data_IF_621473102244
#
_entry.id   IF_621473102244
#
_cell.length_a   1.000
_cell.length_b   1.000
_cell.length_c   1.000
_cell.angle_alpha   90.00
_cell.angle_beta   90.00
_cell.angle_gamma   90.00
#
_symmetry.space_group_name_H-M   'P 1'
#
loop_
_entity.id
_entity.type
_entity.pdbx_description
1 polymer ?
#
# COMPACT_ATOMS: atom_id res chain seq x y z
N UNK A 1 -30.72 -22.32 11.52
CA UNK A 1 -30.56 -20.61 10.89
C UNK A 1 -29.22 -20.67 12.18
N UNK A 2 -28.06 -20.04 11.86
CA UNK A 2 -26.93 -20.01 13.13
C UNK A 2 -27.07 -18.41 13.44
N UNK A 3 -27.61 -17.87 14.89
CA UNK A 3 -27.62 -16.70 14.57
C UNK A 3 -25.97 -16.42 14.79
N UNK A 4 -26.03 -14.91 14.08
CA UNK A 4 -24.57 -14.10 13.60
C UNK A 4 -24.25 -14.17 14.84
N UNK A 5 -22.96 -14.59 14.93
CA UNK A 5 -21.96 -14.19 15.90
C UNK A 5 -21.54 -12.62 16.18
N UNK A 6 -22.32 -12.20 16.92
CA UNK A 6 -21.92 -10.67 17.81
C UNK A 6 -20.61 -10.70 18.02
N UNK A 7 -19.87 -9.92 17.27
CA UNK A 7 -17.95 -10.05 17.65
C UNK A 7 -17.97 -8.35 19.02
N UNK A 8 -18.06 -9.35 20.19
CA UNK A 8 -18.11 -8.29 21.04
C UNK A 8 -16.57 -7.64 20.82
N UNK A 9 -16.78 -6.42 20.43
CA UNK A 9 -15.73 -5.45 21.03
C UNK A 9 -15.26 -4.99 22.96
N UNK A 10 -14.01 -4.77 23.16
CA UNK A 10 -14.15 -4.14 24.53
C UNK A 10 -14.94 -2.62 24.53
N UNK A 11 -15.13 -2.39 25.20
CA UNK A 11 -15.72 -1.19 25.66
C UNK A 11 -14.79 0.13 26.06
N UNK A 12 -13.62 -0.67 26.70
CA UNK A 12 -12.36 -0.03 27.15
C UNK A 12 -11.49 0.12 26.22
N UNK A 13 -11.56 -0.73 25.08
CA UNK A 13 -10.95 -1.35 23.65
C UNK A 13 -11.09 0.35 23.02
N UNK A 14 -12.66 0.57 22.76
CA UNK A 14 -12.89 1.41 21.80
C UNK A 14 -12.74 2.88 22.12
N UNK A 15 -12.73 3.10 23.76
CA UNK A 15 -12.43 4.16 24.22
C UNK A 15 -11.03 4.98 24.31
N UNK A 16 -10.58 3.72 23.99
CA UNK A 16 -8.70 4.13 23.84
C UNK A 16 -8.58 4.28 22.22
N UNK A 17 -9.62 3.99 21.48
CA UNK A 17 -9.07 4.24 20.26
C UNK A 17 -10.04 5.54 19.61
N UNK A 18 -11.45 5.83 20.15
CA UNK A 18 -11.61 7.50 20.33
C UNK A 18 -10.53 8.24 20.94
N UNK A 19 -9.85 8.05 22.03
CA UNK A 19 -9.17 8.82 22.89
C UNK A 19 -7.80 8.92 21.72
N UNK A 20 -7.39 7.88 21.13
CA UNK A 20 -6.43 8.00 20.37
C UNK A 20 -6.14 8.92 19.02
N UNK A 21 -7.57 8.63 18.00
CA UNK A 21 -7.74 9.19 16.92
C UNK A 21 -7.77 10.80 16.73
N UNK A 22 -8.23 11.25 18.53
CA UNK A 22 -8.16 12.87 18.69
C UNK A 22 -7.01 13.28 19.31
N UNK A 23 -5.72 12.35 19.44
CA UNK A 23 -4.85 12.84 20.43
C UNK A 23 -3.66 13.40 19.01
N UNK A 24 -2.66 14.02 19.56
CA UNK A 24 -1.31 14.61 18.55
C UNK A 24 -0.33 13.33 18.18
N UNK A 25 -0.92 12.01 18.81
CA UNK A 25 -0.08 10.65 18.46
C UNK A 25 -0.63 10.38 16.80
N UNK A 26 -2.39 10.91 17.04
CA UNK A 26 -3.27 10.63 15.18
C UNK A 26 -2.42 10.68 14.18
N UNK A 27 -2.18 12.38 14.01
CA UNK A 27 -1.58 12.38 13.38
C UNK A 27 -0.18 12.56 12.72
N UNK A 28 0.44 12.21 14.01
CA UNK A 28 2.10 11.54 13.68
C UNK A 28 1.71 10.17 13.02
N UNK A 29 0.99 9.37 13.61
CA UNK A 29 0.95 8.02 12.88
C UNK A 29 0.30 8.08 11.30
N UNK A 30 -1.05 9.48 11.30
CA UNK A 30 -1.55 9.23 9.49
C UNK A 30 -0.08 9.80 8.60
N UNK A 31 0.71 10.57 9.10
CA UNK A 31 2.45 10.52 8.49
C UNK A 31 2.92 9.64 8.49
N UNK A 32 3.41 8.64 9.45
CA UNK A 32 4.34 7.59 8.90
C UNK A 32 3.67 6.59 8.01
N UNK A 33 2.11 6.59 8.29
CA UNK A 33 1.52 5.95 6.82
C UNK A 33 2.24 6.28 5.96
N UNK A 34 1.85 7.43 5.71
CA UNK A 34 2.03 8.22 3.87
C UNK A 34 3.30 8.38 3.68
N UNK A 35 4.27 8.04 4.92
CA UNK A 35 5.57 8.27 4.61
C UNK A 35 5.99 6.63 4.19
N UNK A 36 5.22 5.74 4.60
CA UNK A 36 5.64 4.22 4.23
C UNK A 36 5.14 4.34 2.62
N UNK A 37 3.81 4.70 2.30
CA UNK A 37 3.39 4.57 0.92
C UNK A 37 4.62 5.33 -0.51
N UNK A 38 4.93 6.63 0.75
CA UNK A 38 5.81 7.22 -0.68
C UNK A 38 7.43 6.74 -0.44
N UNK A 39 7.74 5.79 0.29
CA UNK A 39 8.90 5.27 0.85
C UNK A 39 8.95 3.55 -0.20
N UNK A 40 7.90 3.36 0.20
CA UNK A 40 7.36 2.31 -1.05
C UNK A 40 7.21 2.01 -2.25
N UNK A 41 6.71 3.16 -3.12
CA UNK A 41 6.46 3.92 -4.23
C UNK A 41 7.64 4.12 -4.86
N UNK A 42 8.58 4.85 -3.75
CA UNK A 42 10.26 5.02 -4.65
C UNK A 42 10.70 3.66 -4.56
N UNK A 43 10.42 2.85 -3.57
CA UNK A 43 11.46 1.91 -3.75
C UNK A 43 11.11 1.05 -4.63
N UNK A 44 9.78 0.58 -5.55
CA UNK A 44 9.30 -0.29 -6.10
C UNK A 44 9.92 0.35 -7.47
N UNK A 45 9.88 1.72 -8.12
CA UNK A 45 10.56 2.05 -8.70
C UNK A 45 11.87 1.97 -9.02
N UNK A 46 12.73 2.25 -7.48
CA UNK A 46 13.88 1.79 -7.85
C UNK A 46 14.41 0.77 -8.30
N UNK A 47 13.57 -0.65 -8.19
CA UNK A 47 13.51 -1.96 -8.77
C UNK A 47 13.65 -2.20 -10.03
N UNK A 48 12.59 -1.40 -10.87
CA UNK A 48 12.35 -1.34 -12.29
C UNK A 48 13.29 0.14 -12.63
N UNK A 49 13.80 0.59 -12.36
CA UNK A 49 14.62 1.71 -12.62
C UNK A 49 16.13 0.68 -12.92
N UNK A 50 16.81 0.17 -11.63
CA UNK A 50 17.92 -0.61 -11.79
C UNK A 50 17.71 -2.03 -13.19
N UNK A 51 16.79 -2.28 -13.56
CA UNK A 51 16.87 -3.41 -14.44
C UNK A 51 16.80 -2.88 -15.62
N UNK A 52 16.75 -1.36 -16.04
CA UNK A 52 16.84 -0.25 -17.15
C UNK A 52 18.21 0.19 -17.19
N UNK A 53 18.79 0.25 -15.80
CA UNK A 53 20.07 0.94 -15.86
C UNK A 53 21.52 0.71 -16.94
N UNK A 54 21.13 -0.02 -17.28
CA UNK A 54 22.54 -0.49 -18.78
C UNK A 54 21.78 0.32 -19.98
N UNK A 55 20.65 0.20 -19.95
CA UNK A 55 20.08 1.16 -21.30
C UNK A 55 20.06 2.60 -21.44
N UNK A 56 19.61 2.55 -20.23
CA UNK A 56 19.48 4.48 -19.59
C UNK A 56 18.73 5.08 -20.52
N UNK A 57 17.24 4.21 -20.94
CA UNK A 57 16.51 4.59 -22.30
C UNK A 57 15.50 5.85 -21.46
N UNK A 58 14.81 6.45 -22.81
CA UNK A 58 13.29 7.51 -21.94
C UNK A 58 13.13 6.73 -20.98
N UNK A 59 12.27 5.40 -20.45
CA UNK A 59 11.79 4.90 -19.64
C UNK A 59 12.66 5.49 -17.90
N UNK A 60 13.73 4.66 -18.16
CA UNK A 60 14.70 4.57 -17.03
C UNK A 60 14.39 6.21 -16.78
N UNK A 61 15.11 6.95 -17.29
CA UNK A 61 15.51 8.88 -17.26
C UNK A 61 13.67 9.23 -16.68
N UNK A 62 12.92 8.77 -17.23
CA UNK A 62 11.54 9.18 -16.73
C UNK A 62 11.37 8.63 -15.00
N UNK A 63 11.42 7.21 -15.15
CA UNK A 63 11.57 6.67 -13.81
C UNK A 63 12.44 7.76 -12.67
N UNK A 64 13.46 7.64 -12.81
CA UNK A 64 14.47 8.71 -11.62
C UNK A 64 13.61 9.82 -11.59
N UNK A 65 13.18 10.55 -12.52
CA UNK A 65 12.67 12.44 -12.77
C UNK A 65 11.66 12.11 -11.17
N UNK A 66 10.79 10.99 -11.68
CA UNK A 66 9.68 11.32 -10.68
C UNK A 66 9.94 10.11 -9.31
N UNK A 67 10.86 9.49 -9.64
CA UNK A 67 11.52 9.13 -8.24
C UNK A 67 11.67 10.02 -7.24
N UNK A 68 12.49 11.28 -7.81
CA UNK A 68 12.58 12.90 -7.49
C UNK A 68 12.00 13.49 -6.62
N UNK A 69 10.77 13.61 -7.63
CA UNK A 69 9.34 14.28 -6.75
C UNK A 69 8.91 13.56 -5.76
N UNK A 70 8.71 12.45 -5.74
CA UNK A 70 8.09 11.38 -4.37
C UNK A 70 9.06 11.71 -3.25
N UNK A 71 9.93 11.76 -3.76
CA UNK A 71 11.35 12.26 -2.55
C UNK A 71 11.04 13.90 -1.89
N UNK A 72 10.73 14.71 -2.98
CA UNK A 72 10.24 16.22 -2.49
C UNK A 72 8.79 15.99 -1.97
N UNK A 73 8.30 15.10 -2.26
CA UNK A 73 6.49 14.85 -1.45
C UNK A 73 7.23 14.44 0.18
N UNK A 74 8.04 13.58 0.13
CA UNK A 74 8.18 12.64 1.49
C UNK A 74 9.12 14.23 2.52
N UNK A 75 9.97 15.24 1.63
CA UNK A 75 10.22 16.03 2.53
C UNK A 75 9.69 17.41 2.56
N UNK A 76 8.28 17.41 1.65
CA UNK A 76 7.07 18.16 2.47
C UNK A 76 5.83 17.18 3.48
N UNK A 77 5.83 16.35 3.41
CA UNK A 77 5.23 15.43 4.53
C UNK A 77 6.37 15.25 5.70
N UNK A 78 7.35 15.41 5.73
CA UNK A 78 8.10 15.60 7.16
C UNK A 78 7.94 17.12 8.21
N UNK A 79 7.46 17.82 7.35
CA UNK A 79 7.06 19.45 7.58
C UNK A 79 5.57 19.44 7.86
N UNK A 80 5.08 18.26 7.53
CA UNK A 80 3.42 18.99 7.45
C UNK A 80 2.96 18.95 9.04
N UNK A 81 1.78 20.09 9.13
CA UNK A 81 1.57 20.06 10.97
C UNK A 81 -0.01 20.06 11.08
N UNK A 82 -0.66 19.32 9.81
CA UNK A 82 -2.00 19.55 9.85
C UNK A 82 -2.25 18.00 8.71
N UNK A 83 -3.49 17.80 8.91
CA UNK A 83 -4.02 16.20 7.62
C UNK A 83 -4.15 17.11 6.16
N UNK A 84 -4.15 18.00 5.97
CA UNK A 84 -4.61 19.05 4.66
C UNK A 84 -3.28 19.11 4.06
N UNK A 85 -2.30 19.23 4.85
CA UNK A 85 -0.99 19.02 4.31
C UNK A 85 -0.29 17.80 3.78
N UNK A 86 -0.69 16.61 5.19
CA UNK A 86 -0.58 15.67 4.72
C UNK A 86 -1.19 14.98 3.51
N UNK A 87 -2.14 15.10 3.32
CA UNK A 87 -3.02 14.74 2.12
C UNK A 87 -2.47 15.16 0.73
N UNK A 88 -2.24 16.78 0.45
CA UNK A 88 -0.73 17.88 -0.53
C UNK A 88 -0.17 16.79 -0.65
N UNK A 89 1.22 16.60 0.54
CA UNK A 89 2.30 15.67 0.25
C UNK A 89 1.35 14.50 -0.55
N UNK A 90 0.81 13.92 0.12
CA UNK A 90 0.07 12.33 -0.93
C UNK A 90 0.12 12.94 -2.21
N UNK A 91 -1.02 12.94 -2.14
CA UNK A 91 -1.47 13.89 -3.57
C UNK A 91 -0.03 14.25 -4.81
N UNK A 92 0.51 14.66 -4.07
CA UNK A 92 2.10 15.31 -4.83
C UNK A 92 2.79 13.56 -5.10
N UNK A 93 2.60 13.00 -4.43
CA UNK A 93 3.96 11.69 -4.13
C UNK A 93 3.24 10.53 -5.09
N UNK A 94 1.80 10.77 -5.24
CA UNK A 94 0.80 10.01 -5.80
C UNK A 94 0.59 10.09 -7.47
N UNK A 95 0.71 11.25 -7.32
CA UNK A 95 0.89 11.87 -8.68
C UNK A 95 2.09 11.42 -9.50
N UNK A 96 3.31 11.74 -9.33
CA UNK A 96 4.48 11.48 -9.51
C UNK A 96 5.04 10.16 -9.58
N UNK A 97 4.11 9.15 -9.02
CA UNK A 97 4.29 7.51 -9.22
C UNK A 97 3.67 7.03 -10.21
N UNK A 98 2.32 7.85 -10.19
CA UNK A 98 1.81 6.87 -11.45
C UNK A 98 2.05 7.51 -12.68
N UNK A 99 2.66 8.70 -12.77
CA UNK A 99 3.58 8.72 -13.46
C UNK A 99 4.98 8.21 -14.19
N UNK A 100 5.52 7.82 -13.30
CA UNK A 100 6.23 6.53 -13.09
C UNK A 100 6.37 5.77 -13.87
N UNK A 101 5.04 4.96 -13.27
CA UNK A 101 4.17 3.90 -13.54
C UNK A 101 4.41 4.04 -15.20
N UNK A 102 3.66 4.72 -15.75
CA UNK A 102 3.31 4.61 -17.11
C UNK A 102 4.52 4.53 -18.06
N UNK A 103 5.54 4.71 -17.53
CA UNK A 103 7.29 4.10 -17.98
C UNK A 103 7.07 2.64 -17.81
N UNK A 104 7.17 2.15 -16.46
CA UNK A 104 6.92 0.87 -16.56
C UNK A 104 5.71 -0.11 -17.33
N UNK A 105 4.94 0.57 -17.36
CA UNK A 105 3.89 -0.22 -17.91
C UNK A 105 4.03 0.13 -19.03
N UNK A 106 4.56 1.21 -20.00
CA UNK A 106 4.67 1.97 -21.37
C UNK A 106 3.44 1.95 -21.93
N UNK A 107 2.68 2.62 -21.01
CA UNK A 107 1.46 3.73 -21.09
C UNK A 107 1.43 4.95 -21.44
N UNK A 108 0.34 5.23 -22.46
CA UNK A 108 0.41 6.50 -23.13
C UNK A 108 0.43 7.95 -21.84
N UNK A 109 1.28 8.61 -22.56
CA UNK A 109 1.03 9.86 -21.71
C UNK A 109 0.14 10.61 -20.78
N UNK A 110 -1.19 9.91 -21.71
CA UNK A 110 -2.24 10.32 -20.79
C UNK A 110 -2.94 9.24 -20.24
N UNK A 111 -2.22 8.44 -20.07
CA UNK A 111 -2.66 7.18 -19.40
C UNK A 111 -2.67 7.75 -17.79
N UNK A 112 -3.92 7.43 -16.87
CA UNK A 112 -4.19 8.02 -15.54
C UNK A 112 -4.41 7.34 -14.36
N UNK A 113 -4.36 7.03 -13.01
CA UNK A 113 -4.65 6.18 -11.98
C UNK A 113 -6.72 6.36 -12.34
N UNK A 114 -7.70 5.40 -12.36
CA UNK A 114 -8.73 5.84 -12.65
C UNK A 114 -9.33 4.70 -11.85
N UNK A 115 -10.31 5.30 -10.50
CA UNK A 115 -11.07 4.50 -9.42
C UNK A 115 -12.34 5.65 -9.48
N UNK A 116 -13.43 5.27 -9.29
CA UNK A 116 -14.34 4.18 -9.70
C UNK A 116 -13.94 4.06 -11.22
N UNK A 117 -14.63 3.03 -11.31
CA UNK A 117 -14.87 2.60 -13.07
C UNK A 117 -13.92 3.22 -14.25
N UNK A 118 -12.97 2.29 -13.96
CA UNK A 118 -12.09 2.32 -14.54
C UNK A 118 -12.76 1.38 -16.18
N UNK A 119 -11.82 1.19 -17.29
CA UNK A 119 -12.16 0.92 -18.36
C UNK A 119 -10.99 0.16 -18.90
N UNK A 120 -9.59 0.74 -18.60
CA UNK A 120 -8.33 0.38 -18.70
C UNK A 120 -8.05 -0.97 -18.11
N UNK A 121 -7.29 -2.02 -18.49
CA UNK A 121 -7.16 -2.99 -18.22
C UNK A 121 -6.36 -3.00 -16.74
N UNK A 122 -5.09 -2.38 -16.78
CA UNK A 122 -4.30 -2.14 -15.71
C UNK A 122 -5.09 -1.12 -14.58
N UNK A 123 -5.95 -0.20 -14.65
CA UNK A 123 -6.51 0.63 -13.73
C UNK A 123 -7.63 -0.65 -13.02
N UNK A 124 -8.39 -1.48 -13.98
CA UNK A 124 -9.23 -2.93 -13.56
C UNK A 124 -8.38 -3.82 -12.69
N UNK A 125 -7.43 -4.06 -13.30
CA UNK A 125 -6.72 -5.21 -12.20
C UNK A 125 -6.12 -4.70 -10.86
N UNK A 126 -5.39 -3.65 -11.09
CA UNK A 126 -5.45 -2.86 -9.94
C UNK A 126 -6.59 -2.17 -8.70
N UNK A 127 -7.51 -1.78 -9.33
CA UNK A 127 -8.97 -2.02 -8.45
C UNK A 127 -9.13 -3.15 -8.17
N UNK A 128 -9.18 -3.82 -8.48
CA UNK A 128 -9.75 -5.65 -7.75
C UNK A 128 -8.45 -6.01 -6.85
N UNK A 129 -7.29 -5.34 -7.24
CA UNK A 129 -6.32 -6.15 -6.31
C UNK A 129 -6.17 -5.39 -4.62
N UNK A 130 -6.46 -3.80 -4.88
CA UNK A 130 -6.71 -2.73 -4.05
C UNK A 130 -7.87 -3.56 -3.20
N UNK A 131 -9.05 -3.85 -4.07
CA UNK A 131 -10.28 -4.24 -2.90
C UNK A 131 -10.28 -5.46 -2.36
N UNK A 132 -9.26 -6.24 -2.80
CA UNK A 132 -9.13 -7.55 -2.23
C UNK A 132 -8.23 -7.58 -1.08
N UNK A 133 -7.33 -6.22 -0.91
CA UNK A 133 -6.90 -5.82 -0.32
C UNK A 133 -7.07 -5.24 1.52
N UNK A 134 -7.92 -4.44 0.63
CA UNK A 134 -9.08 -3.47 1.48
C UNK A 134 -9.82 -4.72 2.34
N UNK A 135 -10.53 -5.56 1.77
CA UNK A 135 -10.95 -7.07 1.83
C UNK A 135 -10.28 -7.52 3.06
N UNK A 136 -9.13 -7.85 3.10
CA UNK A 136 -8.32 -8.64 3.90
C UNK A 136 -7.87 -7.93 4.93
N UNK A 137 -7.24 -6.60 4.94
CA UNK A 137 -6.89 -5.37 5.85
C UNK A 137 -8.29 -5.67 6.82
N UNK A 138 -9.37 -5.56 6.54
CA UNK A 138 -10.87 -5.14 7.24
C UNK A 138 -11.14 -6.43 8.15
N UNK A 139 -11.09 -7.58 7.63
CA UNK A 139 -11.08 -8.90 8.44
C UNK A 139 -10.09 -9.15 9.33
N UNK A 140 -8.98 -8.60 9.34
CA UNK A 140 -7.83 -8.73 10.17
C UNK A 140 -8.33 -7.47 10.69
N UNK A 141 -8.74 -6.71 11.02
CA UNK A 141 -9.15 -5.36 11.99
C UNK A 141 -10.33 -6.43 12.44
N UNK A 142 -11.31 -6.57 12.44
CA UNK A 142 -12.51 -7.21 12.87
C UNK A 142 -12.02 -8.43 13.46
N UNK A 143 -11.06 -9.23 13.17
CA UNK A 143 -10.68 -10.53 14.21
C UNK A 143 -9.44 -9.84 15.51
N UNK A 144 -9.16 -8.67 15.17
CA UNK A 144 -8.14 -8.23 16.40
C UNK A 144 -9.16 -7.52 16.91
N UNK A 145 -10.44 -7.29 16.54
CA UNK A 145 -11.76 -6.37 17.79
C UNK A 145 -11.53 -4.66 17.71
N UNK A 146 -11.08 -4.06 16.13
CA UNK A 146 -10.30 -3.55 16.17
C UNK A 146 -11.05 -2.39 15.63
N UNK A 147 -12.23 -1.32 15.61
CA UNK A 147 -12.91 -0.29 14.78
C UNK A 147 -12.40 0.43 13.59
N UNK A 148 -13.21 -0.29 12.45
CA UNK A 148 -12.25 -0.24 10.90
C UNK A 148 -12.89 1.57 10.59
N UNK A 149 -14.05 2.11 11.20
CA UNK A 149 -14.61 3.08 11.12
C UNK A 149 -13.52 4.22 11.20
N UNK A 150 -12.71 3.95 12.60
CA UNK A 150 -12.04 4.79 12.99
C UNK A 150 -10.55 4.82 12.78
N UNK A 151 -10.35 5.70 11.60
CA UNK A 151 -8.92 6.20 10.48
C UNK A 151 -8.64 7.24 11.71
N UNK A 152 -7.03 7.57 10.95
CA UNK A 152 -6.17 8.48 11.45
C UNK A 152 -6.44 9.95 10.31
N UNK A 153 -6.19 9.66 9.30
CA UNK A 153 -6.07 10.50 7.82
C UNK A 153 -7.41 10.60 7.20
N UNK A 154 -8.26 9.43 6.66
CA UNK A 154 -9.38 9.55 5.61
C UNK A 154 -10.57 9.61 6.23
N UNK A 155 -10.40 10.17 7.71
CA UNK A 155 -12.14 10.37 8.31
C UNK A 155 -12.82 9.75 8.50
N UNK A 156 -14.06 9.56 9.37
CA UNK A 156 -15.12 8.94 9.66
C UNK A 156 -15.88 8.58 9.00
N UNK A 157 -15.83 9.72 7.34
CA UNK A 157 -16.85 9.77 6.46
C UNK A 157 -16.93 8.43 5.11
N UNK A 158 -15.45 7.78 5.39
CA UNK A 158 -15.59 6.74 4.59
C UNK A 158 -16.15 5.63 5.31
N UNK A 159 -17.12 5.21 5.71
CA UNK A 159 -17.23 4.06 6.21
C UNK A 159 -16.25 3.23 7.62
N UNK A 160 -14.86 3.01 6.35
CA UNK A 160 -14.02 2.10 6.78
C UNK A 160 -12.63 2.90 7.09
N UNK A 161 -12.68 3.85 7.26
CA UNK A 161 -11.10 4.95 7.42
C UNK A 161 -10.22 4.14 7.65
N UNK A 162 -9.93 3.66 8.77
CA UNK A 162 -8.86 3.15 9.39
C UNK A 162 -8.48 1.74 8.19
N UNK A 163 -9.31 1.13 7.30
CA UNK A 163 -9.02 0.31 6.28
C UNK A 163 -7.84 0.98 5.20
N UNK A 164 -8.93 2.00 4.68
CA UNK A 164 -7.82 2.80 3.86
C UNK A 164 -6.34 3.55 4.13
N UNK A 165 -6.48 3.65 5.39
CA UNK A 165 -5.49 4.14 6.09
C UNK A 165 -3.98 2.85 6.19
N UNK A 166 -4.70 2.05 6.64
CA UNK A 166 -3.56 1.11 6.64
C UNK A 166 -3.16 0.14 5.55
N UNK A 167 -4.04 -0.01 4.40
CA UNK A 167 -3.76 -0.53 3.11
C UNK A 167 -3.24 0.29 2.18
N UNK A 168 -2.58 1.30 2.81
CA UNK A 168 -1.17 2.20 2.24
C UNK A 168 -0.07 2.03 2.16
N UNK A 169 0.19 1.44 3.46
CA UNK A 169 1.66 0.31 3.52
C UNK A 169 1.93 -0.45 2.58
N UNK A 170 0.84 -1.28 2.22
CA UNK A 170 0.41 -2.32 1.61
C UNK A 170 0.21 -2.78 0.16
N UNK A 171 -0.03 -1.34 -0.57
CA UNK A 171 -0.21 -1.51 -1.83
C UNK A 171 0.77 -1.35 -2.66
N UNK A 172 2.01 -1.08 -2.44
CA UNK A 172 3.07 -1.18 -3.53
C UNK A 172 3.96 -2.05 -3.27
N UNK A 173 4.09 -2.93 -1.91
CA UNK A 173 4.64 -4.16 -1.95
C UNK A 173 3.76 -5.45 -2.29
N UNK A 174 2.96 -5.44 -2.02
CA UNK A 174 1.48 -6.17 -2.50
C UNK A 174 1.17 -6.48 -3.95
N UNK A 175 0.38 -5.32 -3.82
CA UNK A 175 -0.63 -5.75 -5.54
C UNK A 175 0.62 -4.89 -5.95
N UNK A 176 1.26 -3.73 -6.34
CA UNK A 176 1.51 -2.81 -7.74
C UNK A 176 2.57 -3.76 -7.57
N UNK A 177 3.55 -4.57 -6.99
CA UNK A 177 4.77 -5.29 -7.08
C UNK A 177 4.03 -6.93 -7.95
N UNK A 178 3.00 -6.93 -7.61
CA UNK A 178 2.58 -8.24 -8.76
C UNK A 178 1.90 -8.04 -9.38
N UNK A 179 1.36 -6.82 -9.76
CA UNK A 179 1.10 -6.64 -11.14
C UNK A 179 1.88 -5.67 -12.35
N UNK A 180 2.86 -4.96 -11.76
CA UNK A 180 3.61 -4.08 -12.76
C UNK A 180 4.57 -5.33 -13.18
N UNK A 181 5.09 -6.55 -12.77
CA UNK A 181 6.14 -7.16 -13.77
C UNK A 181 5.53 -8.10 -15.31
N UNK A 182 4.05 -7.92 -14.58
CA UNK A 182 3.13 -8.43 -15.82
C UNK A 182 3.12 -7.75 -17.06
N UNK A 183 2.76 -6.69 -16.62
CA UNK A 183 2.15 -5.81 -17.55
C UNK A 183 3.37 -5.35 -18.27
N UNK A 184 4.72 -4.85 -17.68
CA UNK A 184 5.73 -4.51 -18.74
C UNK A 184 6.65 -5.80 -19.55
N UNK A 185 6.38 -7.30 -19.15
CA UNK A 185 6.29 -7.94 -20.11
C UNK A 185 5.18 -8.12 -21.30
N UNK A 186 3.84 -8.13 -20.53
CA UNK A 186 2.95 -8.25 -21.71
C UNK A 186 3.34 -7.16 -22.74
N UNK A 187 3.12 -6.26 -22.77
CA UNK A 187 3.15 -4.90 -23.71
C UNK A 187 4.76 -5.22 -24.31
N UNK A 188 5.85 -5.83 -23.90
CA UNK A 188 6.74 -5.75 -24.76
C UNK A 188 6.95 -7.22 -25.72
N UNK A 189 5.83 -7.82 -25.61
CA UNK A 189 4.88 -8.69 -26.59
C UNK A 189 4.44 -8.26 -27.62
N UNK A 190 3.62 -7.41 -26.80
CA UNK A 190 2.06 -6.44 -28.23
C UNK A 190 1.18 -7.37 -27.98
N UNK A 191 0.59 -7.98 -26.86
CA UNK A 191 0.10 -8.83 -26.41
C UNK A 191 -1.09 -8.29 -25.40
N UNK A 192 -2.04 -8.75 -26.33
CA UNK A 192 -3.51 -7.98 -25.43
C UNK A 192 -3.93 -9.21 -24.06
N UNK A 193 -4.82 -7.90 -23.19
CA UNK A 193 -4.75 -8.66 -21.66
C UNK A 193 -6.50 -9.62 -22.19
N UNK A 194 -5.96 -10.65 -22.44
CA UNK A 194 -7.34 -12.19 -22.83
C UNK A 194 -7.71 -12.11 -21.19
N UNK A 195 -8.56 -12.59 -20.98
CA UNK A 195 -9.51 -13.68 -19.81
C UNK A 195 -8.34 -14.30 -18.96
N UNK A 196 -7.74 -15.31 -19.83
CA UNK A 196 -6.29 -16.29 -19.21
C UNK A 196 -5.16 -15.13 -18.66
N UNK A 197 -4.88 -14.20 -19.17
CA UNK A 197 -4.18 -13.17 -18.57
C UNK A 197 -4.66 -12.69 -17.42
N UNK A 198 -5.90 -11.99 -17.28
CA UNK A 198 -6.57 -11.27 -16.42
C UNK A 198 -6.28 -12.64 -14.97
N UNK A 199 -7.00 -13.82 -15.42
CA UNK A 199 -6.87 -15.18 -14.49
C UNK A 199 -5.34 -15.36 -13.89
N UNK A 200 -4.56 -15.38 -14.72
CA UNK A 200 -3.25 -15.47 -14.35
C UNK A 200 -2.26 -14.36 -13.24
N UNK A 201 -2.89 -13.33 -13.65
CA UNK A 201 -2.51 -11.70 -13.19
C UNK A 201 -3.23 -12.01 -11.62
N UNK A 202 -4.40 -12.26 -11.20
CA UNK A 202 -5.36 -12.56 -10.18
C UNK A 202 -4.60 -14.15 -9.58
N UNK A 203 -4.63 -14.97 -9.82
CA UNK A 203 -3.63 -15.93 -9.27
C UNK A 203 -2.32 -15.85 -8.96
N UNK A 204 -1.37 -14.88 -9.48
CA UNK A 204 -0.15 -14.46 -9.00
C UNK A 204 -0.32 -13.61 -7.97
N UNK A 205 -1.10 -12.45 -7.57
CA UNK A 205 -1.65 -11.58 -6.66
C UNK A 205 -1.83 -12.83 -5.78
N UNK A 206 -2.64 -13.48 -5.59
CA UNK A 206 -3.28 -13.90 -4.30
C UNK A 206 -2.40 -15.33 -3.88
N UNK A 207 -1.26 -15.21 -4.83
CA UNK A 207 -0.16 -16.35 -4.09
C UNK A 207 1.08 -15.47 -3.51
N UNK A 208 1.09 -14.11 -4.30
CA UNK A 208 2.04 -13.04 -3.17
C UNK A 208 1.37 -12.75 -1.46
N UNK A 209 -0.12 -13.06 -1.07
CA UNK A 209 -0.42 -13.12 0.21
C UNK A 209 0.09 -14.40 0.67
N UNK A 210 0.61 -15.40 0.75
CA UNK A 210 1.70 -16.37 1.21
C UNK A 210 2.99 -16.70 0.99
N UNK A 211 3.49 -15.13 0.22
CA UNK A 211 5.14 -15.34 -0.02
C UNK A 211 5.35 -14.85 1.26
N UNK A 212 6.57 -15.77 1.51
CA UNK A 212 7.60 -15.29 2.84
C UNK A 212 8.60 -13.97 2.78
N UNK A 213 8.73 -13.22 3.04
CA UNK A 213 9.61 -12.28 3.05
C UNK A 213 10.11 -11.56 4.63
N UNK A 214 11.39 -11.37 4.43
CA UNK A 214 12.04 -10.88 5.27
C UNK A 214 10.97 -9.54 6.40
N UNK A 215 10.93 -9.53 7.56
CA UNK A 215 10.22 -9.11 8.46
C UNK A 215 10.52 -8.71 9.75
N UNK A 216 11.27 -7.83 11.01
CA UNK A 216 11.96 -7.54 11.87
C UNK A 216 12.71 -9.25 12.26
N UNK A 217 13.68 -9.12 11.42
CA UNK A 217 14.66 -10.08 11.29
C UNK A 217 14.02 -11.91 11.28
N UNK A 218 12.97 -11.86 11.23
CA UNK A 218 12.35 -13.36 10.59
C UNK A 218 11.40 -13.00 9.47
N UNK A 219 11.14 -14.78 9.12
CA UNK A 219 10.56 -15.04 7.73
C UNK A 219 8.81 -14.81 7.61
N UNK A 220 8.00 -13.90 7.68
CA UNK A 220 6.74 -14.11 7.39
C UNK A 220 6.08 -13.82 5.77
N UNK A 221 4.48 -14.36 6.24
CA UNK A 221 4.10 -14.83 4.82
C UNK A 221 3.36 -12.94 5.12
N UNK A 222 3.04 -12.69 3.91
CA UNK A 222 2.45 -11.01 3.66
C UNK A 222 1.49 -10.72 4.68
N UNK A 223 0.25 -12.49 4.74
CA UNK A 223 -1.12 -12.23 5.57
C UNK A 223 -0.69 -12.08 6.48
N UNK A 224 0.86 -12.62 7.55
CA UNK A 224 1.48 -12.93 8.49
C UNK A 224 1.53 -11.03 9.19
N UNK A 225 2.06 -10.90 8.17
CA UNK A 225 2.95 -9.33 8.39
C UNK A 225 1.56 -8.44 8.54
N UNK A 226 0.92 -7.99 7.57
CA UNK A 226 -0.45 -7.24 7.50
C UNK A 226 -1.10 -7.71 8.79
N UNK A 227 -1.18 -8.78 9.33
CA UNK A 227 -1.89 -9.60 11.18
C UNK A 227 -0.73 -8.84 12.10
N UNK A 228 0.68 -8.62 12.29
CA UNK A 228 1.10 -8.16 13.09
C UNK A 228 1.38 -6.72 12.91
N UNK A 229 1.26 -5.93 11.77
CA UNK A 229 1.44 -4.71 11.86
C UNK A 229 -0.08 -4.29 12.42
N UNK A 230 -1.16 -4.83 12.36
CA UNK A 230 -2.64 -4.44 13.01
C UNK A 230 -2.53 -4.80 14.15
N UNK A 231 -1.71 -6.15 14.75
CA UNK A 231 -1.59 -5.87 16.30
C UNK A 231 -0.33 -4.98 16.98
N UNK A 232 0.92 -4.75 16.31
CA UNK A 232 1.53 -3.14 16.58
C UNK A 232 0.07 -2.42 16.84
N UNK A 233 -0.11 -1.98 15.69
CA UNK A 233 -0.84 -0.88 15.76
C UNK A 233 -1.74 -0.69 17.50
N UNK A 234 -2.82 -1.83 17.54
CA UNK A 234 -3.84 -1.87 18.67
C UNK A 234 -2.55 -1.64 20.15
N UNK A 235 -1.74 -2.53 20.40
CA UNK A 235 -0.95 -2.17 20.99
C UNK A 235 -0.51 -0.66 21.26
N UNK A 236 0.15 0.44 20.15
CA UNK A 236 0.09 1.70 20.08
C UNK A 236 -0.95 2.21 20.39
N UNK A 237 -2.05 2.56 20.54
CA UNK A 237 -3.41 2.58 20.68
C UNK A 237 -3.64 2.56 21.79
N UNK A 238 -3.36 0.93 22.68
CA UNK A 238 -3.45 0.47 23.85
C UNK A 238 -2.65 1.08 24.82
N UNK A 239 -1.23 1.65 24.57
CA UNK A 239 -0.66 2.45 25.43
C UNK A 239 -0.34 4.19 24.84
N UNK A 240 -1.03 4.74 24.19
CA UNK A 240 -1.56 6.36 23.93
C UNK A 240 0.63 6.56 22.67
N UNK A 241 1.04 5.06 21.80
CA UNK A 241 2.07 5.43 21.39
C UNK A 241 2.10 5.75 19.97
N UNK A 242 2.57 6.77 19.30
CA UNK A 242 3.00 6.70 17.72
C UNK A 242 3.58 5.79 17.29
N UNK A 243 2.40 4.86 16.47
CA UNK A 243 2.67 4.08 15.67
C UNK A 243 3.44 4.09 14.48
N UNK A 244 4.56 3.04 14.56
CA UNK A 244 5.02 3.50 12.99
C UNK A 244 5.39 2.19 11.95
N UNK A 245 5.08 1.99 10.64
CA UNK A 245 4.84 1.26 10.01
C UNK A 245 5.91 0.55 9.73
N UNK A 246 6.12 -0.92 9.84
CA UNK A 246 7.26 -1.46 8.69
C UNK A 246 7.47 -0.65 7.47
N UNK A 247 8.54 -0.47 7.16
CA UNK A 247 9.13 -0.43 5.99
C UNK A 247 9.94 -1.43 5.19
N UNK A 248 9.02 -1.79 4.09
CA UNK A 248 9.78 -3.12 3.23
C UNK A 248 11.32 -2.38 2.22
N UNK A 249 12.02 -3.10 2.57
CA UNK A 249 13.27 -3.20 2.08
C UNK A 249 13.40 -3.73 0.75
N UNK A 250 13.41 -3.48 -0.32
CA UNK A 250 13.96 -5.01 -1.34
C UNK A 250 14.90 -4.80 -1.92
N UNK A 251 15.52 -6.21 -2.15
CA UNK A 251 17.13 -6.66 -2.06
C UNK A 251 17.59 -8.12 -1.60
N UNK A 252 18.56 -8.64 -2.25
CA UNK A 252 19.32 -9.60 -1.62
C UNK A 252 18.39 -10.08 0.39
N UNK A 253 17.98 -9.04 0.99
CA UNK A 253 18.08 -9.19 2.52
C UNK A 253 15.95 -9.33 2.63
N UNK A 254 15.23 -9.38 1.56
CA UNK A 254 14.30 -9.83 1.82
C UNK A 254 13.62 -11.42 1.34
N UNK A 255 14.52 -12.02 0.61
CA UNK A 255 14.44 -13.25 0.39
C UNK A 255 14.71 -13.70 1.75
N UNK A 256 13.79 -14.54 2.11
CA UNK A 256 13.95 -15.80 2.80
C UNK A 256 14.26 -16.96 2.52
N UNK A 257 15.93 -17.17 2.28
CA UNK A 257 16.68 -18.29 2.09
C UNK A 257 16.01 -19.03 3.23
N UNK A 258 15.64 -19.99 3.19
CA UNK A 258 15.14 -21.31 3.77
C UNK A 258 16.60 -21.63 4.21
N UNK A 259 17.21 -20.92 5.66
CA UNK A 259 18.40 -22.16 6.20
C UNK A 259 17.44 -23.71 6.24
#
# INVERSE_FOLDING_TARGET
>A
MQKPKHIHFSADFIEKQIAYIHSPHALETAKNIIACKLRNSRFLLSGFAQARKRTRDQSFKGIESFQMNIFRAEEMLAKAATSSEIFLAEAQGSRAYWKAVSFICKRDSAWKRVYPHATDELNILLNTGYTLLAKRVFTLLESARIMPELGFLHGNTSGDALVYDLMECFRQPLVDASLFPLFSRLRKHNSSITEKTFKRGFSFLTRQYDKRIRYHAKCETMNRIIALEIYRLKQSVEENKIWKPYQYGWGHSMRCTRK
#
